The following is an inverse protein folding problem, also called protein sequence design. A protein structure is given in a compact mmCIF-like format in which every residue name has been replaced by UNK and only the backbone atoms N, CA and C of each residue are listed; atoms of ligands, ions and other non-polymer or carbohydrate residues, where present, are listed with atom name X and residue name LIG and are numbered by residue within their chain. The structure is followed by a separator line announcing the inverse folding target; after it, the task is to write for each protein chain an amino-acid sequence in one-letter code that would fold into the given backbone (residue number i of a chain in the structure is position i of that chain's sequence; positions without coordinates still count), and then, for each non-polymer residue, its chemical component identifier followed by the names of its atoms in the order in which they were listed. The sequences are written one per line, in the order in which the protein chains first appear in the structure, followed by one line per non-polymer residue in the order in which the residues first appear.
data_IF_844804008864
#
_entry.id   IF_844804008864
#
_cell.length_a   1.000
_cell.length_b   1.000
_cell.length_c   1.000
_cell.angle_alpha   90.00
_cell.angle_beta   90.00
_cell.angle_gamma   90.00
#
_symmetry.space_group_name_H-M   'P 1'
#
loop_
_entity.id
_entity.type
_entity.pdbx_description
1 polymer ?
#
# COMPACT_ATOMS: atom_id res chain seq x y z
N UNK A 1 -12.93 17.09 9.87
CA UNK A 1 -13.00 15.18 9.49
C UNK A 1 -11.53 14.80 9.92
N UNK A 2 -11.30 13.96 10.86
CA UNK A 2 -9.63 13.60 10.93
C UNK A 2 -9.47 12.73 10.15
N UNK A 3 -8.64 12.88 8.70
CA UNK A 3 -8.40 12.60 7.49
C UNK A 3 -7.00 11.52 7.36
N UNK A 4 -6.35 11.68 8.72
CA UNK A 4 -5.31 10.94 9.15
C UNK A 4 -5.13 9.59 9.12
N UNK A 5 -6.09 9.12 8.76
CA UNK A 5 -6.64 7.48 8.96
C UNK A 5 -7.09 7.06 6.85
N UNK A 6 -7.08 8.06 6.18
CA UNK A 6 -7.31 7.83 4.83
C UNK A 6 -5.87 8.44 3.69
N UNK A 7 -5.94 7.47 2.96
CA UNK A 7 -4.87 6.91 2.42
C UNK A 7 -5.38 7.29 0.38
N UNK A 8 -4.61 7.45 -0.52
CA UNK A 8 -4.82 8.53 -1.83
C UNK A 8 -3.85 7.40 -2.81
N UNK A 9 -4.74 6.53 -3.27
CA UNK A 9 -4.13 5.62 -4.21
C UNK A 9 -4.25 6.37 -5.74
N UNK A 10 -3.09 6.88 -5.41
CA UNK A 10 -2.94 7.76 -7.36
C UNK A 10 -2.04 6.36 -8.54
N UNK A 11 -3.46 5.94 -9.59
CA UNK A 11 -3.21 5.28 -10.51
C UNK A 11 -2.26 5.92 -11.61
N UNK A 12 -2.07 7.05 -11.57
CA UNK A 12 -0.98 7.78 -13.11
C UNK A 12 0.30 7.28 -12.66
N UNK A 13 0.79 7.45 -10.81
CA UNK A 13 2.12 7.67 -10.41
C UNK A 13 2.55 5.41 -9.56
N UNK A 14 1.69 5.37 -9.62
CA UNK A 14 1.50 4.26 -8.72
C UNK A 14 1.87 4.28 -7.41
N UNK A 15 1.47 5.26 -6.79
CA UNK A 15 1.74 6.06 -5.45
C UNK A 15 0.51 5.34 -4.43
N UNK A 16 0.92 5.36 -2.82
CA UNK A 16 0.05 5.30 -2.19
C UNK A 16 0.73 6.54 -1.24
N UNK A 17 -0.49 7.94 -1.18
CA UNK A 17 -0.25 8.74 -0.59
C UNK A 17 -0.66 8.91 0.59
N UNK A 18 -0.06 9.59 1.63
CA UNK A 18 -1.09 10.49 2.77
C UNK A 18 -1.42 11.51 2.39
N UNK A 19 -2.92 11.61 2.44
CA UNK A 19 -3.88 12.66 2.18
C UNK A 19 -2.67 14.13 2.80
N UNK A 20 -2.33 14.04 4.20
CA UNK A 20 -2.13 15.39 5.15
C UNK A 20 -0.41 15.99 4.58
N UNK A 21 0.45 15.11 4.05
CA UNK A 21 1.81 15.64 4.10
C UNK A 21 2.57 15.01 2.97
N UNK A 22 2.09 15.28 1.78
CA UNK A 22 2.74 14.36 0.90
C UNK A 22 3.51 13.51 1.15
N UNK A 23 4.06 12.53 1.56
CA UNK A 23 4.87 11.39 1.99
C UNK A 23 3.70 10.21 1.29
N UNK A 24 4.54 9.66 0.82
CA UNK A 24 4.41 8.28 -0.21
C UNK A 24 5.04 6.38 0.44
N UNK A 25 3.85 5.76 0.72
CA UNK A 25 4.27 4.45 1.12
C UNK A 25 5.50 4.07 0.21
N UNK A 26 6.31 3.78 1.14
CA UNK A 26 7.89 3.32 0.81
C UNK A 26 8.72 2.21 1.15
N UNK A 27 8.87 0.95 0.39
CA UNK A 27 9.27 -0.31 0.83
C UNK A 27 10.63 -0.22 0.47
N UNK A 28 11.66 -0.13 1.07
CA UNK A 28 13.36 0.34 0.27
C UNK A 28 13.80 -1.67 1.12
N UNK A 29 13.47 -2.65 1.26
CA UNK A 29 13.45 -3.86 2.03
C UNK A 29 12.61 -5.27 1.46
N UNK A 30 13.60 -5.60 -0.06
CA UNK A 30 12.61 -6.38 -1.09
C UNK A 30 12.85 -7.94 -0.23
N UNK A 31 12.27 -8.01 0.72
CA UNK A 31 12.26 -9.38 1.55
C UNK A 31 11.17 -9.51 2.87
N UNK A 32 10.66 -11.24 2.40
CA UNK A 32 9.39 -11.11 3.75
C UNK A 32 10.29 -10.42 5.58
N UNK A 33 9.26 -9.62 6.00
CA UNK A 33 9.23 -8.97 7.41
C UNK A 33 10.45 -7.59 6.41
N UNK A 34 10.49 -7.10 5.32
CA UNK A 34 10.58 -5.95 5.25
C UNK A 34 10.23 -4.50 5.33
N UNK A 35 10.71 -3.67 5.97
CA UNK A 35 10.01 -2.51 6.18
C UNK A 35 9.52 -1.80 5.46
N UNK A 36 7.83 -1.27 5.89
CA UNK A 36 7.44 -0.04 4.65
C UNK A 36 7.44 1.05 5.89
N UNK A 37 7.49 2.37 5.21
CA UNK A 37 7.28 3.44 5.72
C UNK A 37 7.15 4.40 5.22
N UNK A 38 6.88 5.69 5.75
CA UNK A 38 6.40 7.07 5.10
C UNK A 38 7.80 7.32 4.61
N UNK A 39 8.17 7.83 3.08
CA UNK A 39 9.06 8.89 2.71
C UNK A 39 8.53 9.86 2.02
N UNK A 40 8.98 10.78 1.68
CA UNK A 40 8.82 12.03 0.64
C UNK A 40 8.43 11.46 -0.50
N UNK A 41 6.97 11.77 -1.12
CA UNK A 41 6.95 11.12 -2.30
C UNK A 41 7.61 11.48 -3.62
N UNK A 42 7.95 10.61 -4.60
CA UNK A 42 8.95 10.69 -5.73
C UNK A 42 8.67 10.04 -6.85
N UNK A 43 8.21 10.70 -7.71
CA UNK A 43 7.83 9.75 -8.99
C UNK A 43 8.93 9.15 -9.84
N UNK A 44 10.22 9.45 -9.29
CA UNK A 44 11.22 7.85 -9.66
C UNK A 44 11.77 6.96 -8.81
N UNK A 45 10.93 7.42 -7.39
CA UNK A 45 11.70 6.45 -6.64
C UNK A 45 10.69 4.99 -6.81
N UNK A 46 11.72 3.96 -6.85
CA UNK A 46 11.24 2.42 -7.51
C UNK A 46 10.63 1.65 -6.30
N UNK A 47 10.44 2.39 -5.02
CA UNK A 47 10.45 1.68 -3.67
C UNK A 47 9.16 2.16 -3.28
N UNK A 48 8.27 3.10 -3.97
CA UNK A 48 7.12 3.86 -3.67
C UNK A 48 6.04 3.77 -4.78
N UNK A 49 6.22 2.62 -5.54
CA UNK A 49 5.64 1.90 -6.22
C UNK A 49 4.37 0.80 -5.77
N UNK A 50 3.74 0.75 -6.17
CA UNK A 50 2.26 0.13 -5.75
C UNK A 50 1.45 -0.20 -6.54
N UNK A 51 0.28 -1.33 -7.15
CA UNK A 51 -0.67 -1.55 -7.56
C UNK A 51 -1.55 -2.23 -6.97
N UNK A 52 -2.76 -1.16 -6.69
CA UNK A 52 -3.77 -2.32 -6.89
C UNK A 52 -4.30 -3.27 -7.21
N UNK A 53 -4.13 -4.50 -7.36
CA UNK A 53 -5.08 -5.52 -7.61
C UNK A 53 -6.52 -5.65 -7.11
N UNK A 54 -7.49 -5.59 -7.75
CA UNK A 54 -8.68 -5.21 -7.77
C UNK A 54 -9.47 -6.79 -7.70
N UNK A 55 -9.21 -7.98 -8.12
CA UNK A 55 -9.49 -9.41 -8.01
C UNK A 55 -8.77 -9.88 -6.72
N UNK A 56 -7.41 -9.38 -5.98
CA UNK A 56 -7.40 -9.93 -5.20
C UNK A 56 -7.28 -8.82 -3.68
N UNK A 57 -7.47 -7.87 -4.07
CA UNK A 57 -7.44 -6.63 -2.74
C UNK A 57 -6.58 -6.21 -2.49
N UNK A 58 -5.56 -6.67 -3.34
CA UNK A 58 -4.19 -6.14 -2.64
C UNK A 58 -3.43 -5.02 -2.67
N UNK A 59 -2.76 -4.43 -2.29
CA UNK A 59 -1.47 -3.31 -2.56
C UNK A 59 0.16 -4.49 -2.92
N UNK A 60 0.28 -4.39 -4.27
CA UNK A 60 1.24 -5.44 -4.84
C UNK A 60 2.40 -4.44 -5.03
N UNK A 61 3.60 -4.50 -4.73
CA UNK A 61 4.63 -4.14 -5.25
C UNK A 61 5.11 -4.29 -6.76
N UNK A 62 5.64 -2.87 -7.43
CA UNK A 62 5.71 -3.29 -8.77
C UNK A 62 7.25 -3.48 -9.10
N UNK A 63 7.89 -2.96 -8.05
CA UNK A 63 9.28 -2.93 -8.40
C UNK A 63 10.33 -4.83 -7.88
N UNK A 64 9.82 -4.66 -6.75
CA UNK A 64 9.62 -6.02 -5.96
C UNK A 64 8.44 -6.98 -6.11
N UNK A 65 9.03 -7.38 -7.27
CA UNK A 65 7.30 -8.69 -7.59
C UNK A 65 7.01 -9.82 -6.84
N UNK A 66 6.18 -10.19 -6.93
CA UNK A 66 5.91 -11.05 -5.75
C UNK A 66 5.58 -10.56 -4.38
N UNK A 67 5.86 -9.24 -4.05
CA UNK A 67 5.34 -8.84 -2.69
C UNK A 67 4.17 -7.47 -2.55
N UNK A 68 3.47 -8.02 -1.46
CA UNK A 68 2.32 -7.18 -1.13
C UNK A 68 2.44 -6.29 0.10
N UNK A 69 1.62 -5.63 0.17
CA UNK A 69 1.68 -4.58 1.64
C UNK A 69 1.30 -6.18 2.93
N UNK A 70 1.85 -6.10 3.75
CA UNK A 70 1.08 -6.65 4.81
C UNK A 70 0.93 -6.45 5.89
N UNK A 71 0.23 -5.98 6.99
CA UNK A 71 -0.55 -5.32 8.48
C UNK A 71 0.23 -6.05 9.62
N UNK A 72 0.71 -7.13 9.27
CA UNK A 72 1.62 -7.86 10.06
C UNK A 72 0.06 -8.44 11.08
N UNK A 73 -0.73 -7.90 11.89
CA UNK A 73 -1.57 -8.43 12.48
C UNK A 73 -2.57 -7.26 12.43
N UNK A 74 -3.88 -7.65 13.44
CA UNK A 74 -4.89 -6.81 13.32
C UNK A 74 -4.90 -5.09 13.81
N UNK A 75 -4.17 -4.86 14.59
CA UNK A 75 -3.58 -3.90 14.65
C UNK A 75 -2.52 -2.67 14.04
N UNK A 76 -2.73 -3.43 12.68
CA UNK A 76 -1.83 -2.54 11.44
C UNK A 76 -0.45 -1.76 11.91
N UNK A 77 0.04 -2.03 13.27
CA UNK A 77 1.13 -1.16 13.91
C UNK A 77 2.26 -0.81 13.10
N UNK A 78 2.55 -2.38 12.47
CA UNK A 78 4.06 -2.70 11.85
C UNK A 78 3.72 -3.23 10.28
N UNK A 79 3.52 -2.04 9.36
CA UNK A 79 2.98 -2.76 7.99
C UNK A 79 5.02 -3.13 7.21
N UNK A 80 4.49 -4.13 6.67
CA UNK A 80 5.73 -4.70 6.05
C UNK A 80 5.59 -5.39 4.71
N UNK A 81 6.70 -5.66 3.93
CA UNK A 81 6.52 -6.54 2.79
C UNK A 81 6.32 -7.97 3.21
N UNK A 82 5.38 -8.49 2.57
CA UNK A 82 5.78 -10.06 2.41
C UNK A 82 5.09 -11.01 1.39
N UNK A 83 5.62 -11.81 0.96
CA UNK A 83 4.97 -12.36 -0.39
C UNK A 83 3.70 -12.50 -0.38
N UNK A 84 3.14 -12.39 -1.77
CA UNK A 84 1.68 -12.36 -1.81
C UNK A 84 0.85 -13.53 -1.08
N UNK A 85 0.17 -13.28 -0.20
CA UNK A 85 -0.54 -14.73 0.29
C UNK A 85 -1.76 -15.15 -0.85
N UNK A 86 -1.92 -16.38 -1.56
CA UNK A 86 -3.12 -16.11 -2.24
C UNK A 86 -4.40 -16.36 -1.61
N UNK A 87 -5.32 -16.44 -1.42
CA UNK A 87 -7.22 -16.51 -1.08
C UNK A 87 -7.00 -17.60 -0.17
N UNK A 88 -6.77 -18.99 -0.15
CA UNK A 88 -6.93 -19.77 0.69
C UNK A 88 -5.97 -19.61 1.63
N UNK A 89 -5.32 -18.93 1.87
CA UNK A 89 -3.77 -18.65 3.01
C UNK A 89 -4.59 -17.83 4.15
N UNK A 90 -4.41 -18.77 5.28
CA UNK A 90 -4.58 -17.93 6.52
C UNK A 90 -4.38 -16.48 7.06
N UNK A 91 -3.74 -16.08 6.61
CA UNK A 91 -3.07 -14.90 6.58
C UNK A 91 -3.45 -13.82 5.40
N UNK A 92 -4.46 -14.35 4.49
CA UNK A 92 -4.93 -13.12 3.29
C UNK A 92 -5.43 -12.00 3.62
N UNK A 93 -6.39 -12.27 4.85
CA UNK A 93 -6.82 -11.17 5.70
C UNK A 93 -5.92 -10.11 5.73
N UNK A 94 -4.54 -9.78 5.63
CA UNK A 94 -3.62 -9.20 6.64
C UNK A 94 -2.94 -8.17 5.20
N UNK A 95 -3.55 -8.73 4.17
CA UNK A 95 -3.02 -8.31 2.77
C UNK A 95 -4.00 -7.80 1.99
N UNK A 96 -5.25 -7.01 2.46
CA UNK A 96 -6.32 -6.67 1.87
C UNK A 96 -6.31 -5.94 2.90
N UNK A 97 -7.13 -4.55 0.85
CA UNK A 97 -7.62 -3.22 1.46
C UNK A 97 -8.28 -3.12 0.84
N UNK A 98 -9.45 -2.03 1.32
CA UNK A 98 -10.52 -2.14 0.84
C UNK A 98 -10.46 -0.75 -0.07
N UNK A 99 -10.82 -0.23 -1.65
CA UNK A 99 -10.56 0.44 -2.33
C UNK A 99 -11.75 1.33 -2.28
N UNK A 100 -12.18 2.66 -1.50
CA UNK A 100 -13.28 3.85 -1.76
C UNK A 100 -13.06 4.80 -2.84
N UNK A 101 -14.21 4.65 -3.94
CA UNK A 101 -14.06 5.53 -4.39
C UNK A 101 -14.74 6.67 -4.29
N UNK A 102 -14.32 7.84 -3.50
CA UNK A 102 -14.68 9.09 -3.50
C UNK A 102 -14.99 9.76 -4.53
N UNK A 103 -15.85 9.86 -5.08
CA UNK A 103 -16.69 10.94 -6.20
C UNK A 103 -16.11 12.23 -5.67
N UNK A 104 -14.89 12.79 -5.73
CA UNK A 104 -15.09 14.22 -5.72
C UNK A 104 -15.33 14.86 -7.07
N UNK A 105 -16.83 15.35 -6.65
CA UNK A 105 -17.42 16.38 -7.59
C UNK A 105 -16.43 17.37 -6.90
N UNK A 106 -15.49 17.87 -7.12
CA UNK A 106 -14.54 19.37 -7.25
C UNK A 106 -15.66 20.07 -8.07
N UNK A 107 -16.20 21.24 -7.52
CA UNK A 107 -17.29 22.59 -7.60
C UNK A 107 -15.90 23.57 -6.98
#
# INVERSE_FOLDING_TARGET
QERDQEWDYNRDFHQVRSDDDDYCLDAYQPWNGGRVHTWKCSHTNKNQKWQYDVYTNQLRHLTHNGYCLDINDETGARPHLWECHPPPDNFYSLQKFDLFQTTSTFD
#
